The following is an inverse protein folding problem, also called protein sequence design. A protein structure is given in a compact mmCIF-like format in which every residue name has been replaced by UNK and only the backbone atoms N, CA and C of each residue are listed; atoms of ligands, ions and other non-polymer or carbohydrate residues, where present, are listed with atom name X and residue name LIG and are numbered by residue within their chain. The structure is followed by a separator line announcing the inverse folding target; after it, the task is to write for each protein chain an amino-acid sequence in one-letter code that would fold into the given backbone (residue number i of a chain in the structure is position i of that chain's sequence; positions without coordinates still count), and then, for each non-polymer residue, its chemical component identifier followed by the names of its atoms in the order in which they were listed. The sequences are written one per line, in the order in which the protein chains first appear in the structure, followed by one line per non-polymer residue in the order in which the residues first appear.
data_IF_777050322947
#
_entry.id   IF_777050322947
#
_cell.length_a   1.000
_cell.length_b   1.000
_cell.length_c   1.000
_cell.angle_alpha   90.00
_cell.angle_beta   90.00
_cell.angle_gamma   90.00
#
_symmetry.space_group_name_H-M   'P 1'
#
loop_
_entity.id
_entity.type
_entity.pdbx_description
1 polymer ?
#
# COMPACT_ATOMS: atom_id res chain seq x y z
N UNK A 1 13.84 -9.45 2.67
CA UNK A 1 12.13 -10.27 2.13
C UNK A 1 10.65 -9.42 2.68
N UNK A 2 9.90 -9.29 1.22
CA UNK A 2 8.93 -8.98 1.84
C UNK A 2 7.62 -9.48 1.96
N UNK A 3 6.97 -9.36 3.09
CA UNK A 3 6.19 -9.93 3.90
C UNK A 3 4.83 -9.37 3.24
N UNK A 4 3.74 -10.25 2.77
CA UNK A 4 2.69 -9.70 2.51
C UNK A 4 1.79 -10.52 3.67
N UNK A 5 1.02 -9.35 4.72
CA UNK A 5 -0.09 -9.84 5.74
C UNK A 5 -1.08 -10.35 5.15
N UNK A 6 -2.02 -11.05 5.46
CA UNK A 6 -3.63 -11.37 5.27
C UNK A 6 -4.48 -9.78 4.71
N UNK A 7 -5.37 -10.23 3.07
CA UNK A 7 -5.88 -9.67 2.97
C UNK A 7 -7.14 -9.34 3.64
N UNK A 8 -7.60 -8.15 4.08
CA UNK A 8 -9.12 -7.72 4.70
C UNK A 8 -9.88 -7.19 4.16
N UNK A 9 -11.25 -7.11 4.85
CA UNK A 9 -11.88 -5.86 4.67
C UNK A 9 -11.67 -4.76 5.71
N UNK A 10 -11.33 -3.73 5.48
CA UNK A 10 -11.57 -2.57 6.56
C UNK A 10 -12.30 -1.16 6.07
N UNK A 11 -13.02 -0.51 6.64
CA UNK A 11 -12.99 0.65 6.87
C UNK A 11 -12.16 2.06 6.46
N UNK A 12 -12.63 2.49 5.65
CA UNK A 12 -11.49 3.65 5.04
C UNK A 12 -12.65 5.13 5.04
N UNK A 13 -11.57 6.04 4.98
CA UNK A 13 -12.28 7.46 4.13
C UNK A 13 -11.85 7.34 2.73
N UNK A 14 -13.07 7.75 1.85
CA UNK A 14 -12.23 8.42 0.72
C UNK A 14 -13.08 9.60 0.16
N UNK A 15 -12.72 10.31 -0.71
CA UNK A 15 -12.91 11.63 -1.16
C UNK A 15 -13.96 11.37 -2.12
N UNK A 16 -14.86 11.39 -2.78
CA UNK A 16 -15.36 11.55 -4.36
C UNK A 16 -15.14 12.17 -4.76
N UNK A 17 -15.49 11.88 -6.04
CA UNK A 17 -15.44 12.90 -7.30
C UNK A 17 -15.96 13.91 -7.16
N UNK A 18 -16.76 14.22 -6.17
CA UNK A 18 -17.59 15.37 -5.55
C UNK A 18 -17.08 16.18 -4.73
N UNK A 19 -15.92 15.87 -4.19
CA UNK A 19 -15.22 16.50 -2.74
C UNK A 19 -15.93 15.55 -1.56
N UNK A 20 -16.82 14.88 -1.41
CA UNK A 20 -17.32 14.38 -0.01
C UNK A 20 -16.60 13.19 0.59
N UNK A 21 -16.52 13.40 1.99
CA UNK A 21 -15.68 12.22 2.47
C UNK A 21 -16.84 11.26 2.97
N UNK A 22 -16.73 9.71 2.39
CA UNK A 22 -17.34 8.88 2.63
C UNK A 22 -16.49 7.74 3.21
N UNK A 23 -17.35 6.67 4.05
CA UNK A 23 -16.42 5.87 4.51
C UNK A 23 -17.04 4.48 3.83
N UNK A 24 -16.26 3.83 3.02
CA UNK A 24 -16.21 2.44 2.33
C UNK A 24 -15.24 1.19 2.83
N UNK A 25 -15.92 -0.04 2.69
CA UNK A 25 -15.36 -1.39 2.65
C UNK A 25 -14.50 -1.57 2.06
N UNK A 26 -13.34 -1.34 1.91
CA UNK A 26 -11.60 -2.19 1.02
C UNK A 26 -10.58 -3.01 1.22
N UNK A 27 -10.49 -3.88 0.60
CA UNK A 27 -10.05 -4.92 0.60
C UNK A 27 -8.65 -4.13 1.29
N UNK A 28 -7.54 -4.38 2.23
CA UNK A 28 -6.01 -4.07 2.35
C UNK A 28 -5.45 -4.94 2.75
N UNK A 29 -4.16 -5.27 2.93
CA UNK A 29 -3.35 -5.57 3.38
C UNK A 29 -2.21 -5.07 4.11
N UNK A 30 -1.43 -5.78 5.09
CA UNK A 30 0.00 -5.30 5.37
C UNK A 30 1.23 -5.19 4.64
N UNK A 31 2.12 -4.91 4.57
CA UNK A 31 3.36 -4.82 3.51
C UNK A 31 4.40 -4.59 4.77
N UNK A 32 5.38 -5.65 5.01
CA UNK A 32 6.65 -5.46 5.85
C UNK A 32 7.96 -5.71 5.19
N UNK A 33 8.32 -4.88 5.17
CA UNK A 33 10.16 -5.20 4.50
C UNK A 33 10.89 -5.33 5.15
N UNK A 34 11.61 -6.41 5.61
CA UNK A 34 12.86 -6.88 6.04
C UNK A 34 14.61 -6.49 5.25
N UNK A 35 14.92 -5.74 5.71
CA UNK A 35 16.28 -5.48 4.93
C UNK A 35 17.43 -5.30 5.75
N UNK A 36 18.83 -5.02 5.04
CA UNK A 36 19.91 -5.05 6.08
C UNK A 36 19.94 -3.36 5.91
N UNK A 37 20.27 -2.82 6.91
CA UNK A 37 20.52 -1.32 7.28
C UNK A 37 21.74 -1.12 7.01
N UNK A 38 23.00 -1.96 6.86
CA UNK A 38 24.35 -1.31 6.26
C UNK A 38 24.77 -1.63 5.03
N UNK A 39 23.41 -1.88 4.44
CA UNK A 39 23.66 -1.90 2.71
C UNK A 39 22.29 -0.47 2.09
N UNK A 40 20.95 -0.56 2.70
CA UNK A 40 20.52 0.01 2.30
C UNK A 40 19.92 0.72 3.86
N UNK A 41 19.08 2.03 3.15
CA UNK A 41 18.71 3.32 3.97
C UNK A 41 17.34 3.14 4.37
N UNK A 42 16.94 3.37 5.42
CA UNK A 42 15.56 3.63 5.68
C UNK A 42 14.67 4.00 4.92
N UNK A 43 14.85 5.30 4.51
CA UNK A 43 14.17 5.91 3.67
C UNK A 43 13.59 5.59 1.71
N UNK A 44 14.55 4.95 1.61
CA UNK A 44 14.83 3.97 0.59
C UNK A 44 13.68 3.11 0.28
N UNK A 45 14.23 2.23 1.22
CA UNK A 45 13.18 1.33 1.88
C UNK A 45 11.86 1.24 1.97
N UNK A 46 11.48 2.34 2.71
CA UNK A 46 10.13 3.09 2.53
C UNK A 46 9.49 3.93 1.04
N UNK A 47 10.47 4.28 0.38
CA UNK A 47 10.16 4.66 -0.65
C UNK A 47 9.59 3.63 -2.07
N UNK A 48 10.38 2.32 -1.51
CA UNK A 48 10.12 1.21 -1.97
C UNK A 48 8.78 1.01 -2.16
N UNK A 49 8.44 0.50 -0.81
CA UNK A 49 6.99 0.07 -0.38
C UNK A 49 6.03 1.44 -0.67
N UNK A 50 6.45 2.75 -0.35
CA UNK A 50 5.27 3.43 -1.30
C UNK A 50 5.20 3.29 -2.69
N UNK A 51 5.98 3.10 -3.75
CA UNK A 51 6.19 2.60 -5.01
C UNK A 51 5.78 1.48 -5.21
N UNK A 52 5.55 0.62 -4.82
CA UNK A 52 4.94 -0.67 -4.69
C UNK A 52 3.21 -0.83 -4.26
N UNK A 53 3.08 0.07 -3.29
CA UNK A 53 1.76 0.54 -2.94
C UNK A 53 0.87 1.75 -4.27
N UNK A 54 1.33 2.46 -4.75
CA UNK A 54 0.94 3.06 -5.83
C UNK A 54 0.81 2.39 -7.18
N UNK A 55 1.69 1.89 -6.89
CA UNK A 55 1.52 0.42 -8.61
C UNK A 55 0.18 -0.08 -7.93
N UNK A 56 0.20 -1.04 -6.73
CA UNK A 56 -1.08 -1.85 -6.54
C UNK A 56 -2.58 -1.00 -6.54
N UNK A 57 -1.94 0.12 -6.07
CA UNK A 57 -3.91 0.84 -6.12
C UNK A 57 -3.84 1.66 -7.41
N UNK A 58 -2.74 1.70 -8.46
CA UNK A 58 -3.17 2.26 -9.90
C UNK A 58 -4.16 1.20 -10.59
N UNK A 59 -3.84 0.20 -10.06
CA UNK A 59 -4.27 -0.99 -10.81
C UNK A 59 -4.64 -1.50 -12.36
N UNK A 60 -3.30 -0.70 -12.84
CA UNK A 60 -3.10 -0.99 -14.38
C UNK A 60 -2.36 -2.20 -14.57
N UNK A 61 -3.16 -3.27 -14.98
CA UNK A 61 -2.78 -4.67 -15.23
C UNK A 61 -2.93 -5.42 -16.19
N UNK A 62 -1.33 -5.70 -17.46
CA UNK A 62 -1.52 -6.34 -18.57
C UNK A 62 -1.97 -7.58 -18.21
N UNK A 63 -3.26 -7.92 -18.73
CA UNK A 63 -3.32 -9.46 -18.74
C UNK A 63 -3.30 -10.16 -20.02
#
# INVERSE_FOLDING_TARGET
MLGVGTIEKRARVITTEEGDDVIAIRHMAYFALSFDHRIIDGADAERFLSYVKEILEAGHWQI
#
